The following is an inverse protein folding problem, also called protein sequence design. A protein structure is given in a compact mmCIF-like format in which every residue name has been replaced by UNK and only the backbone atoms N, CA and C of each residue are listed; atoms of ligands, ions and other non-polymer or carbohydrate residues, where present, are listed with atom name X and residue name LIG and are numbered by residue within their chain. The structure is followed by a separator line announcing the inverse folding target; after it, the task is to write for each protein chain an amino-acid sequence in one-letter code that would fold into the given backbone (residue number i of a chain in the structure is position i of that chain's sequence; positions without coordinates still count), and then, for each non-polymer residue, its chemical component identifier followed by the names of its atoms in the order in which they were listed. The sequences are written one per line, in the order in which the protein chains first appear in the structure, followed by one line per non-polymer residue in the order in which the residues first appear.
data_IF_530039800870
#
_entry.id   IF_530039800870
#
_cell.length_a   1.000
_cell.length_b   1.000
_cell.length_c   1.000
_cell.angle_alpha   90.00
_cell.angle_beta   90.00
_cell.angle_gamma   90.00
#
_symmetry.space_group_name_H-M   'P 1'
#
loop_
_entity.id
_entity.type
_entity.pdbx_description
1 polymer ?
#
# COMPACT_ATOMS: atom_id res chain seq x y z
N UNK A 1 17.03 9.92 11.49
CA UNK A 1 16.45 8.94 11.89
C UNK A 1 14.93 8.59 11.41
N UNK A 2 14.74 7.59 10.86
CA UNK A 2 13.25 6.83 10.20
C UNK A 2 12.51 6.31 11.58
N UNK A 3 11.74 7.01 12.09
CA UNK A 3 11.06 6.33 13.35
C UNK A 3 10.07 5.19 12.23
N UNK A 4 10.69 3.94 12.45
CA UNK A 4 10.11 2.45 12.24
C UNK A 4 8.75 2.60 12.49
N UNK A 5 7.53 2.30 12.08
CA UNK A 5 6.81 2.33 12.35
C UNK A 5 6.12 0.83 11.99
N UNK A 6 6.08 0.00 13.74
CA UNK A 6 5.99 -1.29 13.63
C UNK A 6 5.15 -1.89 13.26
N UNK A 7 3.97 -1.45 12.26
CA UNK A 7 2.78 -2.07 12.25
C UNK A 7 2.55 -1.94 10.81
N UNK A 8 3.03 -0.80 10.30
CA UNK A 8 4.14 -0.70 8.63
C UNK A 8 4.78 -1.55 8.41
N UNK A 9 6.13 -2.02 9.39
CA UNK A 9 7.08 -2.89 8.79
C UNK A 9 6.64 -4.29 8.91
N UNK A 10 5.78 -4.59 9.66
CA UNK A 10 5.14 -5.73 9.86
C UNK A 10 4.21 -6.45 8.21
N UNK A 11 3.84 -4.99 7.82
CA UNK A 11 2.91 -5.18 6.32
C UNK A 11 3.59 -5.44 5.26
N UNK A 12 4.97 -4.81 5.31
CA UNK A 12 5.93 -5.13 4.17
C UNK A 12 6.75 -6.20 4.56
N UNK A 13 6.92 -6.63 5.45
CA UNK A 13 7.40 -8.08 5.85
C UNK A 13 6.63 -9.30 5.17
N UNK A 14 5.44 -8.88 5.50
CA UNK A 14 4.56 -10.32 5.15
C UNK A 14 4.16 -10.37 3.81
N UNK A 15 4.17 -9.07 3.05
CA UNK A 15 3.72 -8.62 1.94
C UNK A 15 5.68 -9.63 1.00
N UNK A 16 6.42 -9.45 1.28
CA UNK A 16 7.68 -10.28 0.76
C UNK A 16 7.69 -11.44 0.51
N UNK A 17 7.51 -11.63 1.87
CA UNK A 17 6.88 -13.30 2.37
C UNK A 17 6.41 -13.74 1.01
N UNK A 18 4.74 -13.30 0.86
CA UNK A 18 4.03 -13.74 0.27
C UNK A 18 4.64 -13.82 -1.37
N UNK A 19 5.25 -12.52 -1.74
CA UNK A 19 5.78 -12.72 -3.09
C UNK A 19 6.75 -13.41 -3.34
N UNK A 20 7.55 -13.96 -2.63
CA UNK A 20 9.05 -14.48 -2.31
C UNK A 20 8.12 -16.26 -2.32
N UNK A 21 7.00 -16.40 -1.70
CA UNK A 21 6.54 -18.01 -1.73
C UNK A 21 5.89 -17.60 -3.49
N UNK A 22 5.14 -17.02 -4.03
CA UNK A 22 4.20 -16.98 -4.92
C UNK A 22 5.64 -17.41 -6.29
N UNK A 23 6.75 -16.58 -5.89
CA UNK A 23 7.90 -16.89 -7.24
C UNK A 23 8.73 -18.27 -6.42
N UNK A 24 8.44 -18.90 -5.51
CA UNK A 24 9.20 -19.94 -5.30
C UNK A 24 8.19 -21.34 -6.03
N UNK A 25 6.88 -20.52 -5.91
CA UNK A 25 5.99 -21.70 -6.32
C UNK A 25 6.19 -22.09 -7.92
N UNK A 26 5.87 -20.95 -8.75
CA UNK A 26 6.23 -20.79 -9.95
C UNK A 26 7.30 -21.13 -10.97
N UNK A 27 8.58 -20.92 -10.21
CA UNK A 27 9.46 -21.78 -10.10
C UNK A 27 9.76 -22.94 -10.07
N UNK A 28 9.08 -23.53 -9.48
CA UNK A 28 8.82 -25.31 -8.96
C UNK A 28 7.90 -25.69 -10.15
N UNK A 29 7.03 -25.09 -10.27
CA UNK A 29 6.36 -26.13 -11.35
C UNK A 29 5.27 -24.19 -11.75
N UNK A 30 4.94 -24.85 -13.32
CA UNK A 30 3.89 -24.03 -13.94
C UNK A 30 2.33 -24.83 -13.85
N UNK A 31 1.76 -25.99 -13.10
CA UNK A 31 0.90 -25.89 -13.66
C UNK A 31 -0.24 -25.65 -13.10
N UNK A 32 -1.76 -25.66 -13.83
CA UNK A 32 -2.07 -24.35 -13.42
C UNK A 32 -2.89 -24.51 -11.88
N UNK A 33 -3.11 -25.72 -11.03
CA UNK A 33 -3.37 -25.58 -9.66
C UNK A 33 -2.07 -24.65 -9.31
N UNK A 34 -0.88 -24.67 -9.60
CA UNK A 34 0.51 -23.38 -8.97
C UNK A 34 0.31 -22.49 -9.49
N UNK A 35 0.07 -22.18 -10.66
CA UNK A 35 -0.30 -20.61 -11.03
C UNK A 35 -1.72 -20.09 -10.46
N UNK A 36 -2.24 -20.50 -9.96
CA UNK A 36 -3.87 -20.04 -9.27
C UNK A 36 -3.68 -20.06 -7.83
N UNK A 37 -2.63 -20.87 -7.23
CA UNK A 37 -2.07 -20.22 -6.08
C UNK A 37 -1.29 -18.80 -6.15
N UNK A 38 0.01 -18.84 -6.83
CA UNK A 38 0.13 -17.86 -7.25
C UNK A 38 -0.08 -16.67 -7.38
N UNK A 39 -1.45 -16.87 -8.39
CA UNK A 39 -2.12 -15.53 -8.48
C UNK A 39 -2.68 -15.25 -6.82
N UNK A 40 -3.16 -16.07 -6.17
CA UNK A 40 -4.33 -15.60 -4.98
C UNK A 40 -2.91 -15.06 -3.39
N UNK A 41 -1.61 -15.23 -3.93
CA UNK A 41 -0.58 -14.72 -3.03
C UNK A 41 -0.21 -13.41 -3.47
N UNK A 42 0.19 -13.27 -4.57
CA UNK A 42 0.06 -11.86 -5.45
C UNK A 42 -0.89 -10.94 -5.21
N UNK A 43 -2.26 -11.49 -5.01
CA UNK A 43 -3.46 -10.42 -4.75
C UNK A 43 -3.63 -10.35 -3.35
N UNK A 44 -2.78 -11.21 -2.33
CA UNK A 44 -3.07 -10.58 -1.07
C UNK A 44 -2.10 -9.99 -0.73
N UNK A 45 -0.82 -10.32 -1.74
CA UNK A 45 0.68 -9.01 -1.50
C UNK A 45 0.35 -7.65 -2.02
N UNK A 46 -0.71 -8.01 -3.18
CA UNK A 46 -0.85 -6.38 -3.41
C UNK A 46 -2.34 -5.61 -2.16
N UNK A 47 -3.23 -6.14 -1.46
CA UNK A 47 -4.10 -6.12 -0.46
C UNK A 47 -3.40 -5.12 0.67
N UNK A 48 -2.10 -5.85 1.02
CA UNK A 48 -1.05 -5.57 2.07
C UNK A 48 -0.14 -4.29 1.78
N UNK A 49 0.29 -4.00 0.26
CA UNK A 49 0.73 -2.89 -0.28
C UNK A 49 0.23 -2.11 -0.16
N UNK A 50 -0.81 -2.21 -0.73
CA UNK A 50 -2.39 -1.02 -0.53
C UNK A 50 -2.73 -0.26 0.79
N UNK A 51 -2.54 -1.31 1.76
CA UNK A 51 -2.90 -1.05 3.53
C UNK A 51 -1.32 -0.05 3.47
N UNK A 52 -0.63 -0.66 3.67
CA UNK A 52 1.32 -0.19 3.78
C UNK A 52 0.83 0.94 3.29
N UNK A 53 0.17 1.51 2.18
CA UNK A 53 0.22 2.66 1.67
C UNK A 53 -1.03 3.83 2.02
N UNK A 54 -1.86 3.23 2.37
CA UNK A 54 -2.62 3.92 3.42
C UNK A 54 -2.42 4.38 4.69
N UNK A 55 -1.60 3.07 5.34
CA UNK A 55 -1.32 3.94 6.73
C UNK A 55 0.06 4.49 6.63
N UNK A 56 0.76 4.97 5.51
CA UNK A 56 2.16 5.65 5.25
C UNK A 56 1.62 7.10 5.14
N UNK A 57 0.72 7.20 4.18
CA UNK A 57 -0.36 8.35 4.05
C UNK A 57 -1.13 9.04 5.40
N UNK A 58 -1.73 8.30 6.01
CA UNK A 58 -2.29 8.54 7.09
C UNK A 58 -1.15 9.21 8.21
N UNK A 59 -0.02 8.63 8.54
CA UNK A 59 0.91 8.95 9.01
C UNK A 59 1.45 10.55 8.95
N UNK A 60 1.76 10.32 7.40
CA UNK A 60 2.07 11.98 6.39
C UNK A 60 1.20 12.27 6.72
N UNK A 61 0.20 12.55 6.54
CA UNK A 61 -1.27 13.45 6.82
C UNK A 61 -1.14 13.78 8.93
N UNK A 62 -1.49 13.33 9.57
CA UNK A 62 -1.11 13.32 11.16
C UNK A 62 -0.01 14.66 11.49
N UNK A 63 1.47 13.97 10.41
CA UNK A 63 2.83 15.13 11.03
C UNK A 63 3.07 16.43 10.04
N UNK A 64 2.65 16.48 8.94
CA UNK A 64 2.31 17.21 7.76
C UNK A 64 1.24 18.36 7.80
N UNK A 65 1.55 18.89 6.36
CA UNK A 65 0.03 19.56 6.28
C UNK A 65 0.29 19.56 4.12
N UNK A 66 -0.29 19.80 3.27
CA UNK A 66 -0.33 19.51 1.92
C UNK A 66 1.24 20.40 1.14
N UNK A 67 0.54 21.81 2.01
CA UNK A 67 1.51 22.63 1.93
C UNK A 67 3.17 23.17 1.95
N UNK A 68 3.74 22.26 2.98
CA UNK A 68 4.36 21.97 3.43
C UNK A 68 5.40 20.72 2.55
N UNK A 69 4.42 20.31 1.88
CA UNK A 69 4.62 19.02 0.18
C UNK A 69 4.86 19.57 -0.90
N UNK A 70 4.87 21.03 -0.81
CA UNK A 70 4.34 21.73 -2.29
C UNK A 70 3.30 21.68 -3.09
N UNK A 71 2.29 20.35 -2.18
CA UNK A 71 0.54 20.82 -2.55
C UNK A 71 -0.19 21.70 -2.02
N UNK A 72 -1.13 21.95 -2.91
CA UNK A 72 -2.64 22.72 -2.99
C UNK A 72 -3.42 22.42 -2.11
N UNK A 73 -3.71 21.06 -1.96
CA UNK A 73 -4.19 20.14 -1.01
C UNK A 73 -3.99 18.81 -1.03
N UNK A 74 -4.48 17.95 0.00
CA UNK A 74 -4.43 16.13 0.35
C UNK A 74 -4.86 15.85 -1.17
N UNK A 75 -5.89 16.40 -1.54
CA UNK A 75 -6.59 15.64 -2.79
C UNK A 75 -5.52 15.59 -4.11
N UNK A 76 -4.97 16.91 -4.05
CA UNK A 76 -3.54 17.35 -5.30
C UNK A 76 -2.85 16.52 -5.00
N UNK A 77 -2.11 16.16 -3.91
CA UNK A 77 -1.00 15.55 -3.46
C UNK A 77 -0.95 14.12 -3.60
N UNK A 78 -2.55 13.30 -3.17
CA UNK A 78 -2.80 11.93 -3.40
C UNK A 78 -2.95 11.64 -4.55
N UNK A 79 -3.52 12.87 -5.39
CA UNK A 79 -3.92 12.08 -6.67
C UNK A 79 -2.84 12.20 -7.18
N UNK A 80 -1.49 12.96 -7.60
CA UNK A 80 -0.19 13.01 -8.33
C UNK A 80 0.47 11.78 -7.89
N UNK A 81 0.56 11.64 -6.27
CA UNK A 81 1.37 10.47 -5.76
C UNK A 81 0.71 9.06 -6.34
N UNK A 82 -0.58 9.16 -6.37
CA UNK A 82 -0.72 7.51 -6.65
C UNK A 82 -1.13 7.39 -8.30
N UNK A 83 -1.16 8.88 -9.04
CA UNK A 83 -1.64 8.64 -10.35
C UNK A 83 -2.83 8.32 -10.57
N UNK A 84 -4.32 8.86 -9.81
CA UNK A 84 -5.61 8.46 -9.57
C UNK A 84 -6.03 9.98 -10.03
N UNK A 85 -7.32 9.45 -10.41
CA UNK A 85 -8.56 10.98 -10.34
C UNK A 85 -8.52 11.43 -9.27
N UNK A 86 -9.15 13.06 -8.91
CA UNK A 86 -9.64 13.93 -7.97
C UNK A 86 -10.07 13.29 -7.27
N UNK A 87 -11.37 12.15 -7.83
CA UNK A 87 -12.12 11.50 -7.41
C UNK A 87 -11.86 10.45 -6.58
N UNK A 88 -11.29 9.37 -6.82
CA UNK A 88 -10.39 8.24 -6.38
C UNK A 88 -9.55 8.40 -5.08
N UNK A 89 -9.02 9.90 -5.48
CA UNK A 89 -8.15 10.59 -4.56
C UNK A 89 -8.86 11.11 -3.02
N UNK A 90 -10.12 11.69 -3.14
CA UNK A 90 -10.95 11.58 -2.16
C UNK A 90 -11.70 10.41 -1.41
N UNK A 91 -11.34 9.72 -2.55
CA UNK A 91 -12.19 8.47 -1.76
C UNK A 91 -11.02 7.62 -0.90
N UNK A 92 -9.78 7.70 -1.43
CA UNK A 92 -8.60 6.99 -0.41
C UNK A 92 -8.65 7.98 0.31
N UNK A 93 -8.49 9.51 0.80
CA UNK A 93 -8.75 9.92 1.62
C UNK A 93 -9.48 9.49 3.16
N UNK A 94 -10.99 9.54 2.31
CA UNK A 94 -12.07 9.02 3.32
C UNK A 94 -11.12 7.63 3.81
N UNK A 95 -11.00 6.79 3.17
CA UNK A 95 -9.92 5.76 3.66
C UNK A 95 -9.01 5.26 4.44
N UNK A 96 -8.00 6.68 4.64
CA UNK A 96 -7.22 7.22 5.52
C UNK A 96 -7.82 7.79 6.43
N UNK A 97 -9.24 8.75 6.30
CA UNK A 97 -9.83 9.30 7.84
C UNK A 97 -10.24 8.16 8.57
N UNK A 98 -10.97 7.01 8.02
CA UNK A 98 -11.17 6.13 8.58
C UNK A 98 -10.20 4.97 10.07
N UNK A 99 -9.40 5.24 9.51
CA UNK A 99 -8.06 4.47 9.76
C UNK A 99 -7.74 5.17 11.11
N UNK A 100 -7.82 6.25 11.49
CA UNK A 100 -7.05 7.26 12.82
C UNK A 100 -6.42 7.44 12.25
N UNK A 101 -5.66 8.48 13.64
CA UNK A 101 -4.13 8.65 13.34
C UNK A 101 -3.19 7.85 14.45
#
# INVERSE_FOLDING_TARGET
MTQSLPGIDTLRTERSALVAEAEALLARSRSRPTMEHAIALYGRAEHLAREEQLRLLATLKSKTTPGALGARSWVDFVSTQLKVTHDDARLVLRDIDALGP
#
